data_IF_159451051486
#
_entry.id   IF_159451051486
#
_cell.length_a   1.000
_cell.length_b   1.000
_cell.length_c   1.000
_cell.angle_alpha   90.00
_cell.angle_beta   90.00
_cell.angle_gamma   90.00
#
_symmetry.space_group_name_H-M   'P 1'
#
loop_
_entity.id
_entity.type
_entity.pdbx_description
1 polymer ?
#
# COMPACT_ATOMS: atom_id res chain seq x y z
N UNK A 1 47.56 6.64 62.32
CA UNK A 1 46.24 6.39 61.38
C UNK A 1 45.80 7.55 60.62
N UNK A 2 46.48 7.71 59.34
CA UNK A 2 45.82 8.65 58.41
C UNK A 2 45.22 7.40 57.58
N UNK A 3 43.71 7.58 56.85
CA UNK A 3 43.23 7.04 55.55
C UNK A 3 43.11 8.21 54.98
N UNK A 4 44.21 7.79 53.91
CA UNK A 4 44.33 8.75 52.30
C UNK A 4 43.00 7.91 51.79
N UNK A 5 41.73 9.12 51.48
CA UNK A 5 40.98 9.18 50.63
C UNK A 5 41.44 8.88 49.05
N UNK A 6 41.29 7.74 48.09
CA UNK A 6 41.33 8.19 46.68
C UNK A 6 39.93 8.65 46.13
N UNK A 7 39.75 9.32 45.49
CA UNK A 7 38.86 10.19 44.56
C UNK A 7 38.53 9.09 43.48
N UNK A 8 37.58 8.39 43.31
CA UNK A 8 37.37 7.56 41.78
C UNK A 8 36.38 9.05 40.90
N UNK A 9 36.98 9.34 40.12
CA UNK A 9 36.38 10.15 39.22
C UNK A 9 35.60 9.00 38.18
N UNK A 10 34.05 8.92 38.11
CA UNK A 10 33.17 8.08 37.54
C UNK A 10 33.26 8.91 35.93
N UNK A 11 34.03 8.40 34.65
CA UNK A 11 33.60 9.50 33.37
C UNK A 11 31.83 8.95 33.19
N UNK A 12 31.73 9.65 33.02
CA UNK A 12 29.85 9.40 32.67
C UNK A 12 29.94 9.56 31.16
N UNK A 13 29.92 8.27 30.68
CA UNK A 13 29.71 7.49 28.95
C UNK A 13 27.96 8.46 28.73
N UNK A 14 27.73 8.97 28.07
CA UNK A 14 26.86 9.64 27.57
C UNK A 14 26.46 9.06 26.21
N UNK A 15 25.38 7.92 25.88
CA UNK A 15 25.32 7.15 25.05
C UNK A 15 23.89 8.47 23.71
N UNK A 16 25.13 9.38 23.26
CA UNK A 16 24.28 9.76 21.86
C UNK A 16 23.48 9.04 21.56
N UNK A 17 22.29 8.66 21.91
CA UNK A 17 21.28 7.74 21.01
C UNK A 17 20.76 8.72 19.61
N UNK A 18 21.25 8.53 18.36
CA UNK A 18 21.20 9.17 17.28
C UNK A 18 19.45 8.75 16.98
N UNK A 19 18.46 9.24 16.66
CA UNK A 19 17.50 9.12 16.55
C UNK A 19 17.33 9.04 15.00
N UNK A 20 17.93 8.09 13.97
CA UNK A 20 18.00 8.15 12.60
C UNK A 20 16.76 8.02 12.43
N UNK A 21 15.76 8.90 12.02
CA UNK A 21 14.70 9.24 11.51
C UNK A 21 15.01 8.07 10.20
N UNK A 22 13.79 6.75 10.26
CA UNK A 22 13.66 6.27 8.88
C UNK A 22 13.79 7.08 7.92
N UNK A 23 14.69 7.04 6.44
CA UNK A 23 14.14 7.45 5.64
C UNK A 23 12.72 7.28 4.85
N UNK A 24 11.66 8.15 4.60
CA UNK A 24 10.42 7.52 3.90
C UNK A 24 10.62 6.49 3.10
N UNK A 25 9.84 5.41 3.09
CA UNK A 25 9.84 4.30 2.11
C UNK A 25 9.18 4.85 0.71
N UNK A 26 9.97 4.78 -0.20
CA UNK A 26 8.91 4.77 -1.57
C UNK A 26 8.29 4.78 -1.58
N UNK A 27 7.02 5.62 -2.31
CA UNK A 27 5.55 5.45 -2.46
C UNK A 27 5.50 3.90 -2.91
N UNK A 28 4.18 3.11 -2.44
CA UNK A 28 3.50 2.15 -3.42
C UNK A 28 3.38 2.41 -4.92
N UNK A 29 3.32 1.46 -5.36
CA UNK A 29 3.11 1.89 -7.02
C UNK A 29 1.59 1.75 -6.87
N UNK A 30 1.35 3.05 -6.59
CA UNK A 30 -0.56 3.08 -6.89
C UNK A 30 -0.94 3.08 -8.47
N UNK A 31 -2.25 2.68 -8.15
CA UNK A 31 -2.92 2.44 -9.29
C UNK A 31 -4.12 3.21 -9.04
N UNK A 32 -5.25 3.99 -10.30
CA UNK A 32 -6.34 4.53 -10.09
C UNK A 32 -7.09 3.70 -9.65
N UNK A 33 -8.13 4.41 -8.72
CA UNK A 33 -9.26 3.88 -8.03
C UNK A 33 -10.15 2.83 -8.49
N UNK A 34 -9.88 2.02 -9.55
CA UNK A 34 -11.10 1.90 -10.56
C UNK A 34 -10.97 0.66 -10.96
N UNK A 35 -12.06 -0.24 -11.19
CA UNK A 35 -12.08 -1.40 -12.22
C UNK A 35 -10.84 -1.48 -13.27
N UNK A 36 -10.29 -2.44 -13.82
CA UNK A 36 -9.70 -2.53 -14.63
C UNK A 36 -10.18 -2.12 -16.13
N UNK A 37 -9.61 -1.15 -17.25
CA UNK A 37 -9.96 -0.68 -18.35
C UNK A 37 -11.32 0.14 -17.98
N UNK A 38 -11.49 0.79 -17.18
CA UNK A 38 -12.35 2.31 -16.92
C UNK A 38 -11.56 3.08 -17.27
N UNK A 39 -12.17 4.28 -17.96
CA UNK A 39 -11.75 5.83 -18.21
C UNK A 39 -12.60 6.20 -17.18
N UNK A 40 -11.49 7.22 -15.78
CA UNK A 40 -12.31 8.88 -15.73
C UNK A 40 -11.61 9.73 -15.79
N UNK A 41 -12.34 10.48 -15.55
CA UNK A 41 -11.82 12.46 -15.59
C UNK A 41 -11.39 12.40 -13.93
N UNK A 42 -10.17 12.57 -14.45
CA UNK A 42 -9.93 13.29 -13.28
C UNK A 42 -9.35 14.33 -12.74
N UNK A 43 -10.11 15.30 -11.93
CA UNK A 43 -10.19 17.01 -11.96
C UNK A 43 -9.11 17.55 -10.96
N UNK A 44 -8.61 18.16 -11.34
CA UNK A 44 -7.77 18.99 -9.67
C UNK A 44 -7.47 20.67 -9.65
N UNK A 45 -8.07 21.04 -8.64
CA UNK A 45 -8.51 22.58 -8.71
C UNK A 45 -7.38 23.63 -7.97
N UNK A 46 -6.79 24.52 -7.79
CA UNK A 46 -6.16 25.32 -7.06
C UNK A 46 -6.75 25.70 -5.41
N UNK A 47 -7.90 25.81 -5.53
CA UNK A 47 -8.99 25.74 -4.38
C UNK A 47 -9.78 24.09 -3.62
N UNK A 48 -8.69 23.91 -4.47
CA UNK A 48 -9.18 22.12 -3.76
C UNK A 48 -8.92 22.14 -2.16
N UNK A 49 -9.68 21.09 -1.76
CA UNK A 49 -8.90 20.88 -0.07
C UNK A 49 -8.73 19.23 0.33
N UNK A 50 -7.84 18.57 0.37
CA UNK A 50 -6.22 19.44 0.40
C UNK A 50 -5.92 19.46 -0.74
N UNK A 51 -5.29 20.64 -1.28
CA UNK A 51 -4.98 21.13 -2.75
C UNK A 51 -4.60 20.14 -3.87
N UNK A 52 -3.79 19.25 -3.24
CA UNK A 52 -2.92 18.37 -4.10
C UNK A 52 -4.42 16.81 -4.23
N UNK A 53 -5.37 17.04 -3.49
CA UNK A 53 -6.55 15.83 -3.73
C UNK A 53 -7.38 15.77 -5.10
N UNK A 54 -7.58 15.25 -6.01
CA UNK A 54 -8.71 14.62 -7.08
C UNK A 54 -9.84 14.50 -7.25
N UNK A 55 -10.55 14.98 -8.00
CA UNK A 55 -12.07 14.44 -7.79
C UNK A 55 -12.36 13.44 -9.19
N UNK A 56 -12.81 12.32 -9.46
CA UNK A 56 -12.76 11.11 -10.35
C UNK A 56 -14.72 11.48 -10.68
N UNK A 57 -15.18 11.48 -12.08
CA UNK A 57 -16.32 11.32 -12.26
C UNK A 57 -16.19 10.91 -13.75
N UNK A 58 -17.74 10.11 -14.18
CA UNK A 58 -18.32 9.91 -15.36
C UNK A 58 -19.72 10.32 -14.84
N UNK A 59 -20.49 9.94 -16.76
CA UNK A 59 -21.28 9.54 -16.79
C UNK A 59 -21.85 8.47 -16.07
N UNK A 60 -23.16 8.63 -15.06
CA UNK A 60 -23.70 7.98 -14.45
C UNK A 60 -22.85 7.16 -13.88
N UNK A 61 -22.06 7.71 -12.72
CA UNK A 61 -21.25 6.99 -11.89
C UNK A 61 -21.28 6.53 -10.50
N UNK A 62 -22.59 7.42 -9.98
CA UNK A 62 -23.05 6.90 -8.64
C UNK A 62 -23.33 5.35 -8.66
N UNK A 63 -22.32 4.67 -7.67
CA UNK A 63 -22.65 3.08 -7.18
C UNK A 63 -21.90 2.54 -7.82
N UNK A 64 -20.83 3.43 -8.83
CA UNK A 64 -20.00 2.36 -9.48
C UNK A 64 -18.38 2.02 -8.21
N UNK A 65 -18.02 0.95 -9.17
CA UNK A 65 -17.07 0.27 -8.00
C UNK A 65 -15.60 1.30 -7.69
N UNK A 66 -15.52 1.26 -6.52
CA UNK A 66 -14.06 2.21 -5.70
C UNK A 66 -13.45 1.24 -5.22
N UNK A 67 -12.10 1.04 -5.96
CA UNK A 67 -11.04 -0.15 -5.38
C UNK A 67 -9.71 0.34 -4.55
N UNK A 68 -8.94 -0.31 -4.16
CA UNK A 68 -7.80 -0.11 -3.27
C UNK A 68 -7.02 0.22 -4.35
N UNK A 69 -6.33 1.57 -4.05
CA UNK A 69 -4.87 1.49 -5.15
C UNK A 69 -3.85 0.97 -4.68
N UNK A 70 -3.57 0.74 -4.00
CA UNK A 70 -2.74 -0.14 -3.33
C UNK A 70 -2.94 -1.53 -2.03
N UNK A 71 -1.85 -2.15 -2.11
CA UNK A 71 -2.18 -3.38 -0.87
C UNK A 71 -1.88 -2.39 0.13
N UNK A 72 -2.72 -3.28 1.21
CA UNK A 72 -2.46 -2.18 2.99
C UNK A 72 -4.15 -2.35 3.95
N UNK A 73 -3.89 -2.00 5.01
CA UNK A 73 -4.65 -2.26 6.23
C UNK A 73 -5.82 -1.33 6.05
N UNK A 74 -6.74 -1.65 6.34
CA UNK A 74 -8.28 -0.12 6.45
C UNK A 74 -7.93 0.08 7.60
N UNK A 75 -7.60 1.61 7.92
CA UNK A 75 -7.22 2.52 9.29
C UNK A 75 -8.76 2.70 9.44
N UNK A 76 -9.40 3.55 8.53
CA UNK A 76 -10.53 4.35 9.08
C UNK A 76 -11.92 3.80 7.81
N UNK A 77 -12.98 3.72 8.62
CA UNK A 77 -14.50 3.33 7.95
C UNK A 77 -15.56 4.38 8.42
N UNK A 78 -15.52 5.82 8.09
CA UNK A 78 -16.30 6.31 9.00
C UNK A 78 -17.67 6.93 7.71
N UNK A 79 -18.61 7.81 8.48
CA UNK A 79 -19.87 8.80 7.89
C UNK A 79 -19.71 9.62 8.70
N UNK A 80 -19.06 10.65 8.00
CA UNK A 80 -19.96 12.17 8.23
C UNK A 80 -21.17 13.02 7.82
N UNK A 81 -22.26 11.89 7.69
CA UNK A 81 -22.94 12.62 7.15
C UNK A 81 -23.18 13.41 5.76
N UNK A 82 -23.72 14.34 5.89
CA UNK A 82 -23.69 15.40 4.36
C UNK A 82 -22.39 16.64 4.93
N UNK A 83 -21.46 16.41 5.53
CA UNK A 83 -20.33 17.34 5.63
C UNK A 83 -19.14 16.58 4.87
N UNK A 84 -17.92 17.62 4.80
CA UNK A 84 -16.68 16.93 4.59
C UNK A 84 -16.62 15.83 3.48
N UNK A 85 -15.80 15.10 3.91
CA UNK A 85 -15.91 13.75 3.22
C UNK A 85 -16.70 12.79 3.01
N UNK A 86 -18.01 13.20 3.88
CA UNK A 86 -18.80 12.24 3.83
C UNK A 86 -18.75 10.89 4.32
N UNK A 87 -19.04 9.68 3.62
CA UNK A 87 -18.25 8.38 4.22
C UNK A 87 -17.12 8.79 3.45
N UNK A 88 -16.13 8.03 3.43
CA UNK A 88 -15.08 7.72 4.00
C UNK A 88 -14.31 6.27 4.22
N UNK A 89 -12.89 5.89 3.39
CA UNK A 89 -12.35 4.48 3.79
C UNK A 89 -10.90 5.79 3.61
N UNK A 90 -9.98 4.98 4.73
CA UNK A 90 -8.85 4.84 4.90
C UNK A 90 -8.02 3.96 4.51
N UNK A 91 -7.03 3.58 3.49
CA UNK A 91 -6.08 2.43 3.81
C UNK A 91 -4.89 2.76 4.18
N UNK A 92 -3.95 2.03 4.94
CA UNK A 92 -3.00 2.36 5.49
C UNK A 92 -1.37 1.30 4.82
N UNK A 93 -0.57 1.91 3.89
CA UNK A 93 0.25 0.79 2.82
C UNK A 93 1.61 1.03 3.72
N UNK A 94 2.04 1.12 4.36
CA UNK A 94 3.10 0.63 5.48
C UNK A 94 4.20 2.68 4.91
N UNK A 95 5.21 2.50 5.94
CA UNK A 95 5.69 3.60 5.04
C UNK A 95 5.79 4.97 5.60
N UNK A 96 4.22 5.15 6.09
CA UNK A 96 3.84 6.63 6.56
C UNK A 96 3.01 6.85 5.13
N UNK A 97 2.14 5.55 4.04
CA UNK A 97 1.87 6.21 3.15
C UNK A 97 0.52 5.49 3.17
N UNK A 98 -0.28 6.60 2.74
CA UNK A 98 -1.82 6.37 3.18
C UNK A 98 -2.77 6.68 2.03
N UNK A 99 -3.57 5.80 1.92
CA UNK A 99 -4.76 6.49 0.48
C UNK A 99 -5.93 6.45 1.02
N UNK A 100 -7.00 7.67 1.10
CA UNK A 100 -8.13 8.32 1.16
C UNK A 100 -9.32 8.79 0.17
N UNK A 101 -10.36 7.82 0.14
CA UNK A 101 -11.29 7.68 -0.66
C UNK A 101 -13.00 8.62 -0.06
N UNK A 102 -13.10 9.23 -0.72
CA UNK A 102 -14.53 10.35 0.12
C UNK A 102 -15.72 10.15 -0.87
N UNK A 103 -16.59 10.83 -0.38
CA UNK A 103 -18.13 10.84 -1.37
C UNK A 103 -19.14 9.52 -1.49
N UNK A 104 -18.30 8.21 -0.66
CA UNK A 104 -18.53 6.96 -0.54
C UNK A 104 -20.27 6.82 -0.57
N UNK A 105 -20.65 6.30 -1.36
CA UNK A 105 -22.49 5.67 -1.10
C UNK A 105 -22.50 4.62 -0.20
N UNK A 106 -21.49 3.33 -0.29
CA UNK A 106 -21.50 2.11 0.42
C UNK A 106 -19.94 1.51 0.73
N UNK A 107 -19.63 1.35 1.94
CA UNK A 107 -18.50 0.51 2.36
C UNK A 107 -18.71 -1.28 1.75
N UNK A 108 -17.78 -1.32 1.66
CA UNK A 108 -17.16 -2.55 1.54
C UNK A 108 -16.27 -3.35 2.13
N UNK A 109 -15.64 -2.77 3.04
CA UNK A 109 -14.70 -3.32 4.37
C UNK A 109 -14.54 -3.22 5.55
N UNK A 110 -13.95 -3.17 6.38
CA UNK A 110 -14.13 -2.92 7.74
C UNK A 110 -12.71 -2.54 8.31
N UNK A 111 -12.47 -1.61 9.23
CA UNK A 111 -10.99 -1.40 10.11
C UNK A 111 -10.51 -2.62 10.43
N UNK A 112 -8.93 -2.69 10.28
CA UNK A 112 -8.69 -3.80 10.50
C UNK A 112 -8.74 -4.63 9.53
N UNK A 113 -8.86 -4.95 8.37
CA UNK A 113 -9.33 -5.14 7.27
C UNK A 113 -7.97 -5.45 6.15
N UNK A 114 -6.97 -6.25 6.21
CA UNK A 114 -5.94 -6.11 5.02
C UNK A 114 -6.98 -6.48 3.71
N UNK A 115 -5.95 -5.41 2.45
CA UNK A 115 -6.24 -5.15 1.13
C UNK A 115 -5.63 -5.43 0.37
N UNK A 116 -6.06 -6.29 -0.82
CA UNK A 116 -5.09 -6.53 -1.77
C UNK A 116 -5.41 -5.13 -2.90
N UNK A 117 -4.13 -5.09 -3.65
CA UNK A 117 -4.73 -3.68 -4.82
C UNK A 117 -5.94 -4.05 -5.58
N UNK A 118 -6.47 -3.45 -5.50
CA UNK A 118 -7.52 -3.68 -6.68
C UNK A 118 -8.93 -4.44 -6.06
N UNK A 119 -8.59 -4.44 -4.74
CA UNK A 119 -10.00 -4.92 -4.03
C UNK A 119 -10.92 -4.14 -3.82
N UNK A 120 -12.40 -4.25 -3.94
CA UNK A 120 -13.89 -3.57 -3.67
C UNK A 120 -13.28 -2.52 -2.02
N UNK A 121 -13.42 -1.87 -2.05
CA UNK A 121 -13.63 -0.77 -0.92
C UNK A 121 -14.92 -0.43 -0.18
N UNK A 122 -15.65 0.11 -1.55
CA UNK A 122 -16.79 0.82 -0.98
C UNK A 122 -17.23 0.95 -2.91
N UNK A 123 -18.25 1.99 -2.68
CA UNK A 123 -19.01 2.13 -4.70
C UNK A 123 -19.25 4.04 -4.09
N UNK A 124 -18.99 4.74 -5.32
CA UNK A 124 -18.74 6.04 -5.63
C UNK A 124 -20.65 6.54 -5.19
N UNK A 125 -20.20 7.99 -4.75
CA UNK A 125 -21.94 8.40 -3.84
C UNK A 125 -22.05 10.01 -4.13
N UNK A 126 -22.76 10.11 -3.77
CA UNK A 126 -22.52 12.06 -3.55
C UNK A 126 -22.86 12.09 -1.57
N UNK A 127 -22.21 11.63 -0.92
CA UNK A 127 -22.20 11.91 0.73
C UNK A 127 -21.06 12.96 0.84
N UNK A 128 -21.46 13.71 1.93
CA UNK A 128 -20.60 15.05 2.54
C UNK A 128 -20.53 16.01 1.81
N UNK A 129 -19.84 17.27 2.00
CA UNK A 129 -19.98 18.17 1.11
C UNK A 129 -19.71 18.30 -0.32
N UNK A 130 -20.64 17.30 -0.93
CA UNK A 130 -20.12 17.42 -2.07
C UNK A 130 -21.84 17.66 -3.47
N UNK A 131 -21.50 18.22 -4.20
CA UNK A 131 -23.14 18.73 -5.38
C UNK A 131 -23.12 17.99 -6.48
N UNK A 132 -22.16 16.75 -6.55
CA UNK A 132 -23.03 15.44 -7.64
C UNK A 132 -22.02 14.58 -6.75
N UNK A 133 -22.36 13.50 -8.13
CA UNK A 133 -21.71 12.38 -7.53
C UNK A 133 -20.33 12.63 -8.08
N UNK A 134 -19.10 11.87 -7.16
CA UNK A 134 -17.91 11.45 -7.73
C UNK A 134 -16.92 11.26 -6.76
N UNK A 135 -15.99 10.19 -6.64
CA UNK A 135 -14.87 9.96 -6.05
C UNK A 135 -13.96 10.94 -5.57
N UNK A 136 -13.54 11.53 -4.61
CA UNK A 136 -12.67 12.35 -4.09
C UNK A 136 -11.82 11.51 -3.50
N UNK A 137 -10.37 12.07 -4.04
CA UNK A 137 -9.45 10.73 -3.99
C UNK A 137 -8.00 11.23 -2.89
N UNK A 138 -7.38 10.90 -2.41
CA UNK A 138 -6.26 11.42 -2.25
C UNK A 138 -5.06 10.34 -1.72
N UNK A 139 -3.68 10.50 -2.31
CA UNK A 139 -2.31 9.81 -1.72
C UNK A 139 -1.69 10.62 -0.37
N UNK A 140 -1.59 10.07 0.52
CA UNK A 140 -1.07 10.73 1.67
C UNK A 140 0.28 10.44 2.26
N UNK A 141 0.83 11.42 2.68
CA UNK A 141 2.24 10.76 3.06
C UNK A 141 2.39 11.33 4.59
N UNK A 142 2.71 10.58 5.56
CA UNK A 142 2.35 11.18 7.04
C UNK A 142 1.44 11.88 7.30
N UNK A 143 0.04 11.90 6.92
CA UNK A 143 -0.97 12.57 6.51
C UNK A 143 -1.20 14.10 5.91
N UNK A 144 0.03 14.08 5.14
CA UNK A 144 0.04 15.38 4.25
C UNK A 144 -0.11 14.54 2.76
N UNK A 145 -0.97 15.34 2.49
CA UNK A 145 -1.30 15.05 1.06
C UNK A 145 -0.39 15.57 -0.41
N UNK A 146 -0.18 14.56 -0.90
CA UNK A 146 0.93 14.55 -1.92
C UNK A 146 0.00 14.79 -3.23
N UNK A 147 1.27 15.19 -4.27
CA UNK A 147 1.25 15.28 -5.60
C UNK A 147 0.50 13.73 -6.38
N UNK A 148 -0.77 13.20 -6.72
CA UNK A 148 -0.78 12.01 -7.08
C UNK A 148 -0.22 11.44 -8.48
N UNK A 149 0.46 10.01 -8.18
CA UNK A 149 0.84 9.39 -8.98
C UNK A 149 0.31 8.26 -9.31
N UNK A 150 -0.15 8.09 -10.69
CA UNK A 150 -0.39 6.27 -10.89
C UNK A 150 0.52 5.89 -11.58
N UNK A 151 0.61 4.75 -11.32
CA UNK A 151 2.18 4.08 -12.34
C UNK A 151 2.94 4.97 -12.20
N UNK A 152 3.67 4.97 -11.41
CA UNK A 152 4.76 6.36 -11.17
C UNK A 152 4.74 7.85 -11.78
N UNK A 153 3.27 7.73 -12.41
CA UNK A 153 3.56 8.79 -13.59
C UNK A 153 2.57 10.15 -12.60
N UNK A 154 2.54 11.29 -12.55
CA UNK A 154 1.80 11.94 -11.88
C UNK A 154 0.62 12.80 -13.08
N UNK A 155 -0.38 12.69 -12.62
CA UNK A 155 -1.79 13.39 -12.74
C UNK A 155 -1.39 14.84 -13.50
N UNK A 156 -2.19 15.47 -14.24
CA UNK A 156 -2.41 16.49 -15.00
C UNK A 156 -2.88 17.36 -13.25
N UNK A 157 -2.25 18.57 -13.23
CA UNK A 157 -2.54 19.81 -11.90
C UNK A 157 -3.17 20.45 -12.25
N UNK A 158 -4.51 21.00 -11.96
CA UNK A 158 -5.30 22.62 -12.29
C UNK A 158 -5.72 22.19 -13.89
N UNK A 159 -6.51 21.00 -13.68
CA UNK A 159 -7.32 20.94 -14.93
C UNK A 159 -7.50 19.47 -14.80
N UNK A 160 -8.31 19.20 -15.99
CA UNK A 160 -9.42 17.79 -16.40
C UNK A 160 -8.48 16.97 -17.39
N UNK A 161 -8.19 15.49 -17.08
CA UNK A 161 -7.41 15.18 -18.00
C UNK A 161 -8.41 13.30 -17.34
N UNK A 162 -8.69 12.34 -18.89
CA UNK A 162 -8.88 11.58 -18.98
C UNK A 162 -8.24 10.23 -18.60
N UNK A 163 -8.38 9.38 -17.45
CA UNK A 163 -7.26 8.04 -17.34
C UNK A 163 -7.95 6.83 -17.11
N UNK A 164 -7.47 6.41 -17.41
CA UNK A 164 -7.49 4.60 -17.65
C UNK A 164 -6.97 3.97 -16.62
N UNK A 165 -7.93 3.30 -15.94
CA UNK A 165 -7.43 2.13 -14.51
C UNK A 165 -6.49 1.18 -15.50
N UNK A 166 -5.38 0.60 -15.19
CA UNK A 166 -4.88 -0.34 -15.23
C UNK A 166 -4.63 -1.27 -13.45
N UNK A 167 -5.56 -0.81 -12.84
CA UNK A 167 -5.86 -1.34 -11.18
C UNK A 167 -6.33 -3.23 -11.96
N UNK A 168 -5.44 -3.46 -11.80
CA UNK A 168 -5.89 -5.03 -11.20
C UNK A 168 -6.09 -5.73 -13.06
N UNK A 169 -5.93 -5.12 -13.76
CA UNK A 169 -6.18 -5.30 -15.11
C UNK A 169 -5.24 -7.21 -16.27
N UNK A 170 -5.17 -7.68 -15.24
CA UNK A 170 -4.26 -9.08 -15.66
C UNK A 170 -3.18 -8.80 -15.82
N UNK A 171 -2.39 -9.47 -14.90
CA UNK A 171 -0.85 -9.51 -14.52
C UNK A 171 -0.07 -8.57 -14.10
N UNK A 172 -0.05 -7.41 -13.92
CA UNK A 172 0.46 -5.99 -13.39
C UNK A 172 0.14 -5.39 -12.23
N UNK A 173 -0.80 -6.08 -11.49
CA UNK A 173 -0.91 -5.23 -10.11
C UNK A 173 0.38 -5.49 -9.04
N UNK A 174 1.03 -5.72 -8.61
CA UNK A 174 2.11 -6.56 -8.17
C UNK A 174 2.56 -5.51 -6.76
N UNK A 175 2.24 -6.14 -6.10
CA UNK A 175 2.25 -5.56 -4.60
C UNK A 175 4.44 -6.02 -4.45
N UNK A 176 4.86 -4.36 -3.38
CA UNK A 176 5.95 -4.88 -3.57
C UNK A 176 7.08 -5.77 -2.42
N UNK A 177 7.64 -6.30 -2.65
CA UNK A 177 8.24 -6.96 -1.36
C UNK A 177 9.86 -6.77 -1.20
N UNK A 178 10.25 -7.01 -0.29
CA UNK A 178 11.75 -6.58 -0.15
C UNK A 178 12.22 -8.25 0.74
N UNK A 179 13.08 -8.80 0.05
CA UNK A 179 13.71 -9.86 0.40
C UNK A 179 14.50 -10.01 1.92
N UNK A 180 13.87 -10.62 3.17
CA UNK A 180 15.04 -10.21 4.42
C UNK A 180 15.20 -12.07 4.76
N UNK A 181 16.70 -12.17 4.74
CA UNK A 181 16.81 -13.79 4.92
C UNK A 181 18.31 -13.45 5.63
N UNK A 182 18.31 -12.33 6.41
CA UNK A 182 19.94 -12.07 7.46
C UNK A 182 21.26 -12.72 6.36
N UNK A 183 21.16 -12.40 5.49
CA UNK A 183 22.24 -11.79 4.54
C UNK A 183 22.92 -13.32 3.70
N UNK A 184 21.85 -14.61 3.44
CA UNK A 184 22.13 -15.76 2.83
C UNK A 184 20.82 -15.58 1.61
N UNK A 185 21.09 -15.69 0.54
CA UNK A 185 20.54 -15.89 -0.45
C UNK A 185 18.91 -16.68 -0.65
N UNK A 186 17.65 -16.22 -1.10
CA UNK A 186 16.67 -16.69 -0.93
C UNK A 186 16.38 -17.60 -2.19
N UNK A 187 15.81 -18.36 -2.32
CA UNK A 187 15.53 -19.73 -3.47
C UNK A 187 14.42 -19.57 -4.03
N UNK A 188 14.73 -19.41 -5.43
CA UNK A 188 13.25 -18.64 -6.50
C UNK A 188 12.79 -20.34 -6.99
N UNK A 189 11.21 -20.90 -6.83
CA UNK A 189 10.90 -21.90 -7.11
C UNK A 189 10.16 -21.85 -8.66
N UNK A 190 10.57 -22.85 -8.97
CA UNK A 190 9.45 -23.37 -10.25
C UNK A 190 7.90 -22.73 -10.13
N UNK A 191 7.29 -23.17 -8.56
CA UNK A 191 6.55 -23.35 -8.29
C UNK A 191 5.94 -23.27 -6.20
N UNK A 192 4.65 -23.26 -5.94
CA UNK A 192 4.23 -23.03 -4.58
C UNK A 192 4.54 -23.87 -3.55
N UNK A 193 5.81 -24.41 -3.23
CA UNK A 193 6.34 -25.20 -2.57
C UNK A 193 8.00 -25.92 -2.30
N UNK A 194 7.82 -26.30 -1.35
CA UNK A 194 9.59 -26.54 -0.90
C UNK A 194 10.24 -27.87 -1.54
N UNK A 195 9.35 -28.67 -2.60
CA UNK A 195 9.55 -29.50 -3.35
C UNK A 195 9.83 -28.97 -4.99
N UNK A 196 9.19 -28.44 -5.21
CA UNK A 196 9.58 -27.31 -6.39
C UNK A 196 11.20 -27.30 -6.59
N UNK A 197 11.26 -27.55 -8.04
CA UNK A 197 13.01 -27.17 -8.48
C UNK A 197 13.27 -25.79 -8.44
N UNK A 198 14.46 -25.42 -7.96
CA UNK A 198 15.41 -24.28 -7.74
C UNK A 198 15.30 -23.57 -9.27
N UNK A 199 15.12 -22.43 -9.66
CA UNK A 199 15.12 -21.92 -10.84
C UNK A 199 15.93 -20.84 -10.90
N UNK A 200 16.17 -20.16 -9.30
CA UNK A 200 17.23 -18.97 -9.53
C UNK A 200 17.60 -18.94 -7.49
N UNK A 201 18.08 -17.61 -7.38
CA UNK A 201 18.16 -16.97 -6.05
C UNK A 201 17.87 -15.82 -5.96
N UNK A 202 17.45 -14.76 -4.92
CA UNK A 202 17.59 -13.45 -5.07
C UNK A 202 18.67 -13.10 -3.02
N UNK A 203 19.47 -12.17 -3.43
CA UNK A 203 19.92 -11.26 -2.62
C UNK A 203 19.20 -11.32 -1.24
N UNK A 204 19.37 -11.09 -0.52
CA UNK A 204 19.10 -10.11 1.16
C UNK A 204 18.99 -9.41 0.63
N UNK A 205 17.88 -8.36 1.24
CA UNK A 205 17.37 -7.03 0.48
C UNK A 205 16.68 -6.87 -0.77
N UNK A 206 16.55 -7.87 -1.84
CA UNK A 206 16.33 -7.27 -2.56
C UNK A 206 14.80 -7.22 -2.96
N UNK A 207 14.64 -5.88 -3.75
CA UNK A 207 12.94 -5.72 -3.89
C UNK A 207 12.80 -6.89 -5.20
N UNK A 208 11.32 -6.73 -4.87
CA UNK A 208 10.46 -7.86 -5.97
C UNK A 208 9.00 -7.60 -5.96
N UNK A 209 8.61 -7.50 -7.33
CA UNK A 209 7.01 -7.29 -8.07
C UNK A 209 6.16 -8.55 -7.72
N UNK A 210 5.46 -8.66 -6.53
CA UNK A 210 4.65 -10.07 -6.51
C UNK A 210 3.38 -10.01 -7.07
N UNK A 211 3.70 -10.61 -8.25
CA UNK A 211 2.37 -10.52 -9.57
C UNK A 211 1.27 -11.04 -9.24
N UNK A 212 1.00 -11.63 -7.73
CA UNK A 212 -0.01 -13.09 -7.41
C UNK A 212 0.52 -13.69 -6.30
N UNK A 213 -0.57 -14.13 -5.65
CA UNK A 213 -0.01 -14.90 -4.33
C UNK A 213 -0.81 -16.50 -4.08
N UNK A 214 -0.27 -17.19 -4.03
CA UNK A 214 -1.06 -18.71 -3.57
C UNK A 214 -0.79 -19.43 -2.58
N UNK A 215 -1.24 -20.60 -1.89
CA UNK A 215 -1.32 -21.27 -0.88
C UNK A 215 -0.19 -22.43 -1.58
N UNK A 216 0.98 -22.62 -1.02
CA UNK A 216 1.67 -23.86 -0.83
C UNK A 216 2.29 -24.47 0.18
N UNK A 217 3.66 -25.01 -0.01
CA UNK A 217 3.96 -25.63 0.93
C UNK A 217 4.58 -24.44 2.03
N UNK A 218 3.97 -24.63 3.78
CA UNK A 218 4.47 -24.07 4.97
C UNK A 218 5.97 -23.77 4.80
N UNK A 219 6.64 -22.66 4.96
CA UNK A 219 7.50 -21.83 5.15
C UNK A 219 8.20 -21.24 6.47
N UNK A 220 8.43 -21.66 7.36
CA UNK A 220 9.01 -20.90 8.58
C UNK A 220 10.23 -19.94 8.15
N UNK A 221 10.42 -18.33 8.17
CA UNK A 221 11.26 -17.29 7.89
C UNK A 221 11.23 -16.32 8.82
N UNK A 222 12.04 -15.42 8.32
CA UNK A 222 12.38 -14.07 8.84
C UNK A 222 11.05 -12.98 9.30
N UNK A 223 9.46 -13.44 9.00
CA UNK A 223 8.37 -12.78 8.86
C UNK A 223 7.15 -13.87 9.55
N UNK A 224 7.91 -14.80 10.30
CA UNK A 224 7.17 -16.51 10.99
C UNK A 224 6.83 -17.29 10.27
N UNK A 225 6.01 -18.04 10.16
CA UNK A 225 5.60 -19.28 9.83
C UNK A 225 4.42 -18.67 8.62
N UNK A 226 4.78 -19.19 7.63
CA UNK A 226 3.73 -18.55 5.83
C UNK A 226 3.01 -19.92 4.98
N UNK A 227 2.16 -20.31 4.79
CA UNK A 227 1.91 -20.63 3.38
C UNK A 227 1.48 -20.51 2.35
N UNK A 228 1.84 -18.79 2.51
CA UNK A 228 1.65 -17.77 1.13
C UNK A 228 2.80 -18.37 0.26
N UNK A 229 2.64 -18.19 -0.97
CA UNK A 229 3.89 -18.36 -2.01
C UNK A 229 3.51 -17.07 -3.04
N UNK A 230 4.75 -16.00 -3.39
CA UNK A 230 4.90 -15.19 -3.83
C UNK A 230 5.30 -15.19 -4.66
N UNK A 231 4.47 -15.03 -6.33
CA UNK A 231 4.67 -15.37 -7.72
C UNK A 231 5.55 -13.82 -8.51
N UNK A 232 6.45 -13.81 -8.29
CA UNK A 232 7.76 -13.08 -8.89
C UNK A 232 7.70 -12.69 -10.41
N UNK A 233 6.90 -13.61 -11.08
CA UNK A 233 7.34 -13.64 -12.75
C UNK A 233 6.81 -15.35 -13.29
N UNK A 234 6.72 -15.54 -14.32
CA UNK A 234 6.27 -16.64 -14.70
C UNK A 234 7.25 -17.83 -14.50
N UNK A 235 6.59 -19.14 -13.98
CA UNK A 235 7.38 -20.02 -13.37
C UNK A 235 8.28 -19.67 -11.67
N UNK A 236 8.10 -18.09 -11.33
CA UNK A 236 9.24 -17.88 -10.44
C UNK A 236 8.13 -17.75 -9.00
N UNK A 237 8.65 -18.46 -7.78
CA UNK A 237 8.08 -18.68 -6.86
C UNK A 237 8.88 -18.01 -5.68
N UNK A 238 8.51 -17.24 -4.67
CA UNK A 238 9.41 -17.04 -3.11
C UNK A 238 8.34 -17.27 -1.93
N UNK A 239 8.61 -18.04 -0.86
CA UNK A 239 7.89 -17.96 0.37
C UNK A 239 7.83 -16.50 0.92
N UNK A 240 6.62 -15.98 1.21
CA UNK A 240 6.00 -14.78 1.75
C UNK A 240 6.85 -14.97 3.02
N UNK A 241 7.03 -15.76 4.06
CA UNK A 241 8.01 -15.46 5.21
C UNK A 241 9.17 -15.10 5.43
N UNK A 242 9.59 -14.69 4.06
CA UNK A 242 10.91 -14.31 4.12
C UNK A 242 10.51 -12.83 2.74
N UNK A 243 9.51 -12.60 2.85
CA UNK A 243 9.22 -11.53 1.70
C UNK A 243 8.94 -10.21 3.10
N UNK A 244 9.15 -9.31 3.05
CA UNK A 244 8.28 -7.99 3.48
C UNK A 244 7.67 -7.09 2.45
N UNK A 245 6.33 -7.43 3.23
CA UNK A 245 5.20 -7.05 2.17
C UNK A 245 4.61 -5.99 2.89
N UNK A 246 4.68 -5.83 4.45
CA UNK A 246 4.15 -4.90 5.31
C UNK A 246 2.72 -5.44 5.81
N UNK A 247 2.13 -6.84 5.25
CA UNK A 247 1.33 -7.43 5.80
C UNK A 247 1.70 -8.75 6.20
N UNK A 248 0.84 -9.64 7.30
CA UNK A 248 0.89 -11.23 7.36
C UNK A 248 -0.02 -11.81 6.35
N UNK A 249 -0.93 -11.14 5.79
CA UNK A 249 -1.70 -11.37 4.83
C UNK A 249 -1.04 -11.44 3.27
N UNK A 250 -2.21 -11.72 2.25
CA UNK A 250 -2.24 -11.68 1.15
C UNK A 250 -1.96 -10.24 0.29
N UNK A 251 -1.08 -9.65 0.31
CA UNK A 251 -1.11 -8.00 -0.33
C UNK A 251 -1.31 -8.45 -2.17
N UNK A 252 -1.00 -9.33 -3.12
CA UNK A 252 -1.45 -9.58 -4.20
C UNK A 252 -2.77 -10.51 -4.38
N UNK A 253 -3.16 -10.12 -5.56
CA UNK A 253 -4.37 -10.75 -6.05
C UNK A 253 -3.85 -12.42 -5.71
N UNK A 254 -5.00 -13.18 -5.85
CA UNK A 254 -5.03 -14.61 -5.98
C UNK A 254 -3.99 -15.10 -7.49
N UNK A 255 -3.42 -15.46 -7.24
CA UNK A 255 -2.85 -16.87 -8.58
C UNK A 255 -3.85 -18.24 -8.49
#
# INVERSE_FOLDING_TARGET
MPRSLRTRTAAALFAFAALFGSAAQAAPNFQMPFPCGQVWSGQTRTNHNPVNSVDFNRANDEGDTVVAAAAGMVTVVRNLGSTSYGKYVVVDHGGGWTTLYAHLNSFSVSVGQNVAMGRQIGTVGNTGGSTGAHLHFEERLNGSAQKIKFNGSQILYFGSNDYTSRNSCGSSGGANGQVNTSGTPLNVRSGPGTSYSIVGSLADGASVTIQCQTTGSSVTGTYGTSNIWNRIGSGRFIPDAYTYTGSDGRVAPPC
#
